data_IF_737378164711
#
_entry.id   IF_737378164711
#
_cell.length_a   1.000
_cell.length_b   1.000
_cell.length_c   1.000
_cell.angle_alpha   90.00
_cell.angle_beta   90.00
_cell.angle_gamma   90.00
#
_symmetry.space_group_name_H-M   'P 1'
#
loop_
_entity.id
_entity.type
_entity.pdbx_description
1 polymer ?
#
# COMPACT_ATOMS: atom_id res chain seq x y z
N UNK A 1 -23.40 -68.82 -2.18
CA UNK A 1 -22.81 -70.00 -2.15
C UNK A 1 -21.88 -68.89 -0.92
N UNK A 2 -21.44 -69.27 0.10
CA UNK A 2 -20.39 -70.41 0.52
C UNK A 2 -19.46 -70.96 -0.46
N UNK A 3 -18.21 -71.16 0.29
CA UNK A 3 -17.35 -70.87 1.24
C UNK A 3 -15.69 -70.51 1.19
N UNK A 4 -14.80 -70.42 1.59
CA UNK A 4 -14.15 -70.46 3.39
C UNK A 4 -13.38 -69.12 3.63
N UNK A 5 -12.83 -69.63 4.73
CA UNK A 5 -11.68 -69.06 5.67
C UNK A 5 -9.99 -69.57 5.10
N UNK A 6 -9.18 -69.03 5.32
CA UNK A 6 -7.98 -69.42 6.04
C UNK A 6 -7.33 -68.24 6.59
N UNK A 7 -6.73 -69.23 7.84
CA UNK A 7 -5.62 -68.06 8.48
C UNK A 7 -4.04 -68.26 8.25
N UNK A 8 -3.51 -66.68 8.19
CA UNK A 8 -2.18 -67.14 9.04
C UNK A 8 -1.48 -65.87 9.70
N UNK A 9 -0.61 -65.92 10.79
CA UNK A 9 -0.42 -65.84 11.81
C UNK A 9 0.92 -65.67 11.67
N UNK A 10 1.74 -63.87 11.93
CA UNK A 10 3.17 -63.60 11.84
C UNK A 10 3.79 -62.81 12.83
N UNK A 11 4.19 -63.47 13.93
CA UNK A 11 4.75 -62.45 14.72
C UNK A 11 6.47 -61.99 14.49
N UNK A 12 7.03 -60.32 14.27
CA UNK A 12 8.13 -60.14 14.81
C UNK A 12 8.22 -58.81 15.19
N UNK A 13 9.42 -57.95 16.01
CA UNK A 13 9.21 -57.76 17.43
C UNK A 13 9.16 -56.20 17.34
N UNK A 14 9.39 -56.02 18.55
CA UNK A 14 9.11 -54.46 18.96
C UNK A 14 10.98 -53.97 19.61
N UNK A 15 11.26 -53.29 18.54
CA UNK A 15 12.84 -52.63 18.63
C UNK A 15 12.81 -51.48 19.98
N UNK A 16 13.07 -51.10 20.72
CA UNK A 16 13.34 -50.37 21.86
C UNK A 16 14.34 -50.11 21.54
N UNK A 17 15.02 -48.11 21.38
CA UNK A 17 16.40 -48.12 21.29
C UNK A 17 15.91 -46.43 21.76
N UNK A 18 16.00 -46.11 22.88
CA UNK A 18 16.34 -44.39 23.49
C UNK A 18 17.82 -44.70 23.97
N UNK A 19 18.26 -43.74 23.27
CA UNK A 19 20.11 -43.18 23.35
C UNK A 19 20.14 -42.07 23.82
N UNK A 20 20.48 -41.96 25.26
CA UNK A 20 20.88 -40.87 25.76
C UNK A 20 22.41 -40.21 25.47
N UNK A 21 22.48 -39.31 24.72
CA UNK A 21 23.85 -38.72 24.52
C UNK A 21 23.72 -37.02 25.18
N UNK A 22 24.35 -37.23 26.54
CA UNK A 22 24.64 -35.78 27.04
C UNK A 22 25.76 -35.19 26.28
N UNK A 23 25.37 -34.37 25.78
CA UNK A 23 26.64 -33.25 25.19
C UNK A 23 26.84 -31.83 25.30
N UNK A 24 28.00 -31.91 25.59
CA UNK A 24 29.13 -30.48 26.08
C UNK A 24 28.25 -28.90 26.29
N UNK A 25 28.66 -28.12 27.21
CA UNK A 25 28.83 -27.19 27.97
C UNK A 25 29.06 -26.04 26.88
N UNK A 26 28.54 -25.23 26.40
CA UNK A 26 28.94 -24.11 25.88
C UNK A 26 28.23 -22.89 26.09
N UNK A 27 29.12 -21.69 26.77
CA UNK A 27 28.69 -20.12 25.97
C UNK A 27 27.03 -19.66 26.47
N UNK A 28 26.94 -19.97 27.82
CA UNK A 28 25.41 -19.41 28.60
C UNK A 28 26.25 -17.27 29.10
N UNK A 29 27.15 -16.72 28.07
CA UNK A 29 26.79 -15.70 28.89
C UNK A 29 28.00 -14.52 27.50
N UNK A 30 27.23 -14.91 26.38
CA UNK A 30 26.83 -13.69 25.32
C UNK A 30 24.91 -12.79 24.91
N UNK A 31 24.20 -13.29 25.60
CA UNK A 31 22.59 -12.77 25.07
C UNK A 31 22.15 -11.80 25.98
N UNK A 32 22.94 -10.68 26.60
CA UNK A 32 22.54 -9.94 27.32
C UNK A 32 22.39 -8.38 27.30
N UNK A 33 23.05 -8.36 26.35
CA UNK A 33 23.14 -6.43 26.52
C UNK A 33 22.82 -5.88 24.74
N UNK A 34 22.57 -6.66 23.99
CA UNK A 34 21.42 -6.12 22.75
C UNK A 34 20.12 -5.78 22.78
N UNK A 35 19.57 -6.37 23.81
CA UNK A 35 17.68 -5.96 23.59
C UNK A 35 16.90 -5.16 24.10
N UNK A 36 18.14 -3.79 24.27
CA UNK A 36 17.69 -2.77 25.04
C UNK A 36 18.03 -1.66 24.13
N UNK A 37 17.84 -1.77 22.87
CA UNK A 37 18.16 -0.58 21.77
C UNK A 37 17.35 -0.66 20.42
N UNK A 38 16.47 -1.47 20.57
CA UNK A 38 15.35 -1.59 19.87
C UNK A 38 14.11 -1.09 19.90
N UNK A 39 13.47 -1.40 21.23
CA UNK A 39 12.50 -0.63 21.67
C UNK A 39 11.96 0.68 21.84
N UNK A 40 12.77 1.51 21.31
CA UNK A 40 12.66 2.41 21.33
C UNK A 40 12.64 3.84 20.03
N UNK A 41 12.17 3.34 18.90
CA UNK A 41 12.31 3.61 17.42
C UNK A 41 11.57 3.28 16.52
N UNK A 42 10.32 2.56 16.95
CA UNK A 42 9.41 1.83 15.85
C UNK A 42 8.09 2.74 16.46
N UNK A 43 7.52 2.78 17.74
CA UNK A 43 6.36 2.96 17.70
C UNK A 43 5.69 4.64 17.27
N UNK A 44 6.37 5.45 16.54
CA UNK A 44 6.42 6.43 15.86
C UNK A 44 5.54 6.07 14.53
N UNK A 45 6.77 5.68 13.63
CA UNK A 45 6.02 5.05 12.34
C UNK A 45 5.04 4.02 12.35
N UNK A 46 5.05 3.13 13.45
CA UNK A 46 4.18 1.86 13.70
C UNK A 46 2.31 2.86 13.75
N UNK A 47 2.64 3.89 14.17
CA UNK A 47 1.17 4.42 15.02
C UNK A 47 0.92 5.76 13.60
N UNK A 48 1.90 6.30 12.74
CA UNK A 48 1.33 6.67 11.69
C UNK A 48 1.25 6.06 10.47
N UNK A 49 1.63 4.78 10.22
CA UNK A 49 1.07 3.81 8.98
C UNK A 49 -0.01 3.04 9.52
N UNK A 50 -0.50 2.74 10.62
CA UNK A 50 -1.90 2.46 11.28
C UNK A 50 -2.83 3.75 10.96
N UNK A 51 -2.39 4.94 11.07
CA UNK A 51 -3.11 5.96 11.20
C UNK A 51 -3.19 6.42 9.24
N UNK A 52 -2.40 6.05 8.76
CA UNK A 52 -2.17 5.52 6.86
C UNK A 52 -3.38 4.65 5.97
N UNK A 53 -3.35 3.49 6.88
CA UNK A 53 -4.53 2.95 6.62
C UNK A 53 -5.73 2.70 6.96
N UNK A 54 -5.68 3.82 8.33
CA UNK A 54 -7.00 3.76 8.81
C UNK A 54 -8.08 4.95 7.84
N UNK A 55 -7.08 6.16 7.19
CA UNK A 55 -7.61 6.96 6.19
C UNK A 55 -7.40 6.41 5.33
N UNK A 56 -6.72 5.57 4.90
CA UNK A 56 -7.53 4.58 3.02
C UNK A 56 -8.66 3.97 3.05
N UNK A 57 -8.65 3.17 4.74
CA UNK A 57 -10.11 2.18 4.99
C UNK A 57 -11.52 3.51 4.77
N UNK A 58 -10.72 4.78 5.69
CA UNK A 58 -12.27 5.32 5.34
C UNK A 58 -12.94 6.29 3.63
N UNK A 59 -11.53 6.00 2.89
CA UNK A 59 -12.12 6.29 1.62
C UNK A 59 -13.08 5.03 0.82
N UNK A 60 -14.37 5.15 0.08
CA UNK A 60 -14.90 4.01 -0.35
C UNK A 60 -13.77 3.36 -1.34
N UNK A 61 -14.26 2.00 -1.35
CA UNK A 61 -13.12 1.28 -2.62
C UNK A 61 -12.98 1.97 -3.67
N UNK A 62 -13.92 2.32 -4.47
CA UNK A 62 -14.26 3.00 -5.92
C UNK A 62 -14.30 4.01 -5.72
N UNK A 63 -13.40 4.67 -4.72
CA UNK A 63 -13.51 6.39 -4.53
C UNK A 63 -12.78 7.18 -5.57
N UNK A 64 -13.43 8.09 -7.09
CA UNK A 64 -13.27 8.82 -7.69
C UNK A 64 -12.71 9.98 -7.21
N UNK A 65 -11.82 10.98 -8.02
CA UNK A 65 -10.97 11.65 -7.33
C UNK A 65 -11.74 12.92 -6.28
N UNK A 66 -13.22 13.12 -7.17
CA UNK A 66 -14.13 14.01 -6.48
C UNK A 66 -14.33 13.70 -5.02
N UNK A 67 -14.22 12.19 -4.84
CA UNK A 67 -14.54 11.55 -3.40
C UNK A 67 -13.58 11.55 -2.84
N UNK A 68 -12.27 11.62 -3.35
CA UNK A 68 -11.13 11.48 -3.03
C UNK A 68 -10.85 13.10 -1.98
N UNK A 69 -11.22 13.99 -2.67
CA UNK A 69 -10.78 15.57 -2.55
C UNK A 69 -11.80 15.93 -1.57
N UNK A 70 -13.27 15.97 -1.78
CA UNK A 70 -14.34 15.90 -0.56
C UNK A 70 -13.74 15.03 0.91
N UNK A 71 -13.69 14.20 0.67
CA UNK A 71 -13.06 13.83 2.05
C UNK A 71 -11.30 14.04 2.82
N UNK A 72 -10.77 14.47 1.71
CA UNK A 72 -9.17 15.29 2.18
C UNK A 72 -9.74 16.57 3.10
N UNK A 73 -10.86 17.39 2.23
CA UNK A 73 -11.02 18.44 2.99
C UNK A 73 -11.97 18.59 4.10
N UNK A 74 -12.44 16.94 4.57
CA UNK A 74 -12.77 16.96 5.98
C UNK A 74 -11.60 16.48 7.07
N UNK A 75 -10.69 16.38 6.09
CA UNK A 75 -9.62 16.06 7.49
C UNK A 75 -8.71 17.50 7.70
N UNK A 76 -8.13 17.60 8.93
CA UNK A 76 -7.48 18.76 10.10
C UNK A 76 -6.05 18.70 10.00
N UNK A 77 -5.74 19.62 9.70
CA UNK A 77 -3.94 19.38 9.59
C UNK A 77 -3.35 18.57 8.88
N UNK A 78 -2.33 18.01 9.44
CA UNK A 78 -1.66 17.06 8.68
C UNK A 78 -2.31 15.81 7.75
N UNK A 79 -3.31 15.32 8.38
CA UNK A 79 -4.19 14.04 8.22
C UNK A 79 -4.59 14.28 6.82
N UNK A 80 -4.80 15.20 5.73
CA UNK A 80 -5.21 15.32 4.42
C UNK A 80 -3.90 15.15 3.99
N UNK A 81 -2.40 15.55 4.04
CA UNK A 81 -1.44 15.75 3.65
C UNK A 81 -0.83 13.55 3.55
N UNK A 82 -1.21 13.23 5.00
CA UNK A 82 -1.02 11.73 4.61
C UNK A 82 -1.76 10.97 4.21
N UNK A 83 -3.18 11.44 3.62
CA UNK A 83 -4.01 10.58 2.98
C UNK A 83 -3.53 10.54 1.74
N UNK A 84 -3.00 12.04 1.08
CA UNK A 84 -2.53 12.00 -0.36
C UNK A 84 -1.21 10.98 -0.20
N UNK A 85 -0.26 10.85 0.83
CA UNK A 85 0.73 10.15 0.61
C UNK A 85 0.50 8.83 0.30
N UNK A 86 -0.49 8.06 1.09
CA UNK A 86 -1.12 6.59 1.50
C UNK A 86 -1.66 6.54 0.49
N UNK A 87 -2.55 7.45 -0.66
CA UNK A 87 -3.09 7.21 -1.69
C UNK A 87 -2.51 7.03 -2.68
N UNK A 88 -1.33 7.64 -2.70
CA UNK A 88 -0.23 7.52 -3.46
C UNK A 88 0.50 5.98 -3.31
N UNK A 89 0.53 5.62 -2.12
CA UNK A 89 1.48 4.39 -1.80
C UNK A 89 0.29 3.25 -2.00
N UNK A 90 -0.97 3.32 -2.07
CA UNK A 90 -1.96 2.33 -2.45
C UNK A 90 -1.85 1.71 -3.98
N UNK A 91 -2.45 0.64 -4.19
CA UNK A 91 -3.16 -0.29 -5.26
C UNK A 91 -3.95 0.47 -5.85
N UNK A 92 -4.10 1.56 -5.17
CA UNK A 92 -5.21 2.56 -5.66
C UNK A 92 -5.72 3.55 -6.40
N UNK A 93 -4.06 4.03 -6.77
CA UNK A 93 -3.23 5.29 -8.09
C UNK A 93 -3.44 4.10 -9.08
N UNK A 94 -4.29 4.24 -10.06
CA UNK A 94 -4.78 3.89 -11.30
C UNK A 94 -4.31 5.07 -12.47
N UNK A 95 -3.86 4.51 -13.59
CA UNK A 95 -4.04 5.46 -14.82
C UNK A 95 -5.49 6.48 -14.71
N UNK A 96 -6.57 5.52 -14.70
CA UNK A 96 -7.73 6.27 -14.58
C UNK A 96 -8.49 6.83 -13.64
N UNK A 97 -8.00 7.07 -12.24
CA UNK A 97 -7.18 8.31 -11.17
C UNK A 97 -7.18 9.31 -11.50
N UNK A 98 -5.81 9.29 -12.47
CA UNK A 98 -4.80 10.33 -12.57
C UNK A 98 -5.26 10.86 -13.83
N UNK A 99 -6.11 10.39 -14.93
CA UNK A 99 -7.03 10.89 -15.89
C UNK A 99 -8.38 11.73 -15.04
N UNK A 100 -9.18 11.08 -14.83
CA UNK A 100 -9.90 11.47 -13.35
C UNK A 100 -9.47 12.88 -12.94
N UNK A 101 -8.14 12.86 -12.33
CA UNK A 101 -7.88 13.74 -11.64
C UNK A 101 -7.34 15.21 -12.82
N UNK A 102 -7.12 14.92 -13.84
CA UNK A 102 -6.87 15.52 -14.59
C UNK A 102 -8.09 16.22 -15.39
N UNK A 103 -8.82 15.51 -15.83
CA UNK A 103 -10.81 15.81 -15.76
C UNK A 103 -10.88 16.75 -14.78
N UNK A 104 -11.20 16.47 -13.74
CA UNK A 104 -11.62 17.87 -12.96
C UNK A 104 -10.71 18.77 -12.71
N UNK A 105 -9.42 18.77 -13.16
CA UNK A 105 -8.64 20.16 -13.47
C UNK A 105 -8.38 20.90 -13.98
N UNK A 106 -9.33 20.72 -15.24
CA UNK A 106 -9.72 21.12 -16.72
C UNK A 106 -10.78 21.38 -16.74
N UNK A 107 -11.68 20.67 -15.72
CA UNK A 107 -13.15 21.17 -15.51
C UNK A 107 -13.14 22.22 -14.67
N UNK A 108 -12.65 22.20 -13.16
CA UNK A 108 -12.50 24.01 -13.13
C UNK A 108 -12.20 25.07 -13.67
N UNK A 109 -11.06 24.50 -14.57
CA UNK A 109 -10.28 25.82 -15.31
C UNK A 109 -11.32 26.22 -15.81
N UNK A 110 -12.00 25.45 -17.07
CA UNK A 110 -12.74 26.11 -17.72
C UNK A 110 -13.97 26.14 -17.41
N UNK A 111 -14.63 25.90 -16.07
CA UNK A 111 -15.87 26.71 -15.41
C UNK A 111 -15.90 28.09 -15.25
N UNK A 112 -14.55 28.53 -15.28
CA UNK A 112 -13.87 29.86 -14.31
C UNK A 112 -14.13 29.61 -12.69
N UNK A 113 -13.60 28.21 -12.25
CA UNK A 113 -13.81 28.60 -10.47
C UNK A 113 -12.81 29.20 -9.99
N UNK A 114 -12.61 29.21 -8.87
CA UNK A 114 -11.82 30.39 -7.88
C UNK A 114 -10.30 30.13 -8.21
N UNK A 115 -9.19 30.70 -8.23
CA UNK A 115 -7.72 29.98 -8.72
C UNK A 115 -7.16 28.98 -7.73
N UNK A 116 -7.63 29.19 -6.20
CA UNK A 116 -7.01 28.71 -5.13
C UNK A 116 -7.86 26.88 -5.38
N UNK A 117 -8.95 26.87 -5.56
CA UNK A 117 -9.51 25.54 -6.07
C UNK A 117 -8.86 24.78 -7.57
N UNK A 118 -9.04 25.51 -8.31
CA UNK A 118 -8.58 24.92 -10.00
C UNK A 118 -7.02 24.82 -9.50
N UNK A 119 -6.44 25.26 -8.75
CA UNK A 119 -4.40 25.20 -8.45
C UNK A 119 -4.55 24.21 -7.46
N UNK A 120 -5.54 23.95 -6.46
CA UNK A 120 -5.34 22.25 -5.76
C UNK A 120 -6.02 21.30 -6.59
N UNK A 121 -6.71 21.41 -7.35
CA UNK A 121 -6.29 19.83 -8.36
C UNK A 121 -5.48 20.00 -9.22
N UNK A 122 -5.16 20.87 -9.85
CA UNK A 122 -3.52 20.97 -10.63
C UNK A 122 -2.47 20.26 -9.70
N UNK A 123 -2.55 20.61 -8.61
CA UNK A 123 -1.23 20.37 -7.44
C UNK A 123 -1.51 18.64 -7.18
N UNK A 124 -2.64 18.46 -7.26
CA UNK A 124 -3.06 17.17 -6.91
C UNK A 124 -2.89 16.12 -7.99
N UNK A 125 -3.63 16.30 -9.14
CA UNK A 125 -2.98 15.57 -10.28
C UNK A 125 -1.88 15.63 -10.75
N UNK A 126 -1.03 16.43 -10.53
CA UNK A 126 0.68 16.72 -10.53
C UNK A 126 0.83 15.34 -9.89
N UNK A 127 0.77 15.45 -8.63
CA UNK A 127 1.17 14.43 -7.67
C UNK A 127 0.72 13.12 -7.64
N UNK A 128 -0.77 12.77 -8.19
CA UNK A 128 -1.01 11.64 -8.22
C UNK A 128 -0.01 11.06 -9.85
N UNK A 129 0.02 11.88 -10.85
CA UNK A 129 0.71 11.50 -12.11
C UNK A 129 2.47 11.04 -11.78
N UNK A 130 2.97 11.91 -11.17
CA UNK A 130 4.00 11.96 -10.56
C UNK A 130 4.48 10.95 -9.77
N UNK A 131 3.46 10.15 -8.68
CA UNK A 131 3.60 8.64 -8.10
C UNK A 131 3.23 7.51 -8.84
N UNK A 132 2.10 7.61 -10.25
CA UNK A 132 1.86 6.63 -10.91
C UNK A 132 2.80 6.18 -11.59
N UNK A 133 4.01 8.00 -12.52
CA UNK A 133 4.60 7.72 -13.66
C UNK A 133 6.04 6.71 -12.99
N UNK A 134 5.96 6.92 -11.85
CA UNK A 134 7.43 6.53 -10.70
C UNK A 134 7.10 4.73 -10.67
N UNK A 135 6.11 4.11 -10.27
CA UNK A 135 5.51 2.70 -10.89
C UNK A 135 5.56 1.52 -11.64
N UNK A 136 4.72 2.63 -12.72
CA UNK A 136 4.47 1.81 -13.58
C UNK A 136 5.46 1.61 -14.99
N UNK A 137 5.28 0.40 -15.88
CA UNK A 137 6.38 0.66 -16.81
C UNK A 137 6.71 1.28 -17.97
N UNK A 138 7.49 1.93 -18.84
CA UNK A 138 7.56 2.79 -19.67
C UNK A 138 6.26 2.72 -21.04
N UNK A 139 5.88 1.64 -21.32
CA UNK A 139 4.77 2.40 -22.17
C UNK A 139 3.58 3.17 -21.55
N UNK A 140 3.47 2.34 -20.16
CA UNK A 140 2.40 3.13 -19.54
C UNK A 140 2.56 5.07 -18.84
N UNK A 141 4.25 5.01 -18.72
CA UNK A 141 4.78 6.22 -18.47
C UNK A 141 4.37 6.70 -20.07
N UNK A 142 4.20 6.55 -21.15
CA UNK A 142 3.88 7.07 -22.09
C UNK A 142 2.68 7.87 -22.65
N UNK A 143 1.58 6.91 -21.68
CA UNK A 143 0.31 8.04 -21.47
C UNK A 143 -0.03 9.09 -20.52
N UNK A 144 1.29 9.03 -19.58
CA UNK A 144 0.82 10.16 -18.91
C UNK A 144 1.68 11.22 -19.53
N UNK A 145 2.48 11.19 -20.48
CA UNK A 145 3.16 12.12 -20.99
C UNK A 145 2.50 12.96 -22.04
N UNK A 146 1.20 12.00 -22.79
CA UNK A 146 0.16 12.48 -24.05
C UNK A 146 -0.50 13.09 -22.72
N UNK A 147 -1.00 13.17 -21.78
CA UNK A 147 -1.84 13.53 -20.88
C UNK A 147 -1.41 14.82 -20.41
N UNK A 148 -0.21 14.95 -20.26
CA UNK A 148 0.33 16.07 -19.80
C UNK A 148 0.35 17.20 -21.11
N UNK A 149 0.98 16.80 -22.35
CA UNK A 149 1.20 17.16 -22.92
C UNK A 149 0.03 17.80 -23.84
N UNK A 150 -1.35 16.85 -23.50
CA UNK A 150 -2.56 17.32 -23.85
C UNK A 150 -2.64 18.47 -23.08
N UNK A 151 -2.84 18.51 -21.63
CA UNK A 151 -2.97 19.59 -20.74
C UNK A 151 -2.08 20.83 -20.71
N UNK A 152 -0.38 20.74 -21.48
CA UNK A 152 -0.41 21.96 -21.46
C UNK A 152 -0.98 22.14 -22.99
N UNK A 153 -1.42 22.08 -23.43
CA UNK A 153 -1.73 22.25 -24.87
C UNK A 153 -3.01 23.23 -24.71
N UNK A 154 -4.11 22.66 -23.82
CA UNK A 154 -5.49 23.09 -23.37
C UNK A 154 -5.48 24.65 -22.35
N UNK A 155 -4.65 24.26 -21.29
CA UNK A 155 -4.05 25.36 -20.08
C UNK A 155 -3.45 26.24 -20.97
N UNK A 156 -3.53 27.74 -20.98
CA UNK A 156 -2.49 28.76 -21.23
C UNK A 156 -1.66 28.84 -20.33
N UNK A 157 -0.29 29.15 -20.81
CA UNK A 157 0.76 29.32 -19.69
C UNK A 157 0.37 31.03 -19.16
N UNK A 158 0.00 30.47 -17.40
CA UNK A 158 -0.11 31.67 -16.97
C UNK A 158 1.46 32.44 -16.84
#
# INVERSE_FOLDING_TARGET
MRVAMTSSMTMIPSTSSSASTRSSRCDARAASRGLRRAALSSTGDDFEDARREALLAALPSDATFTAFVEHAFTLAGDDAGMLVQAFCDSERLTLEFCEQAFECAYGAYTRGAPEEETQTYVTLARIFMSNFRSRVQPPEASLIDDIVDEARRRLPAA
#
